data_IF_764145858487
#
_entry.id   IF_764145858487
#
_cell.length_a   1.000
_cell.length_b   1.000
_cell.length_c   1.000
_cell.angle_alpha   90.00
_cell.angle_beta   90.00
_cell.angle_gamma   90.00
#
_symmetry.space_group_name_H-M   'P 1'
#
loop_
_entity.id
_entity.type
_entity.pdbx_description
1 polymer ?
#
# COMPACT_ATOMS: atom_id res chain seq x y z
N UNK A 1 -40.57 14.11 40.35
CA UNK A 1 -40.46 13.08 39.76
C UNK A 1 -38.57 13.14 39.47
N UNK A 2 -38.13 12.79 40.07
CA UNK A 2 -36.63 13.20 39.62
C UNK A 2 -36.37 11.75 38.67
N UNK A 3 -35.44 11.79 37.63
CA UNK A 3 -34.90 11.03 36.58
C UNK A 3 -33.71 10.61 36.69
N UNK A 4 -33.62 9.39 37.50
CA UNK A 4 -31.89 8.61 37.55
C UNK A 4 -32.19 8.01 36.45
N UNK A 5 -30.75 8.96 35.72
CA UNK A 5 -29.97 8.01 34.90
C UNK A 5 -28.94 7.56 35.49
N UNK A 6 -29.33 5.67 35.09
CA UNK A 6 -28.50 5.08 35.08
C UNK A 6 -27.09 4.95 34.53
N UNK A 7 -26.38 4.15 35.15
CA UNK A 7 -24.79 4.11 35.32
C UNK A 7 -24.65 3.84 33.47
N UNK A 8 -23.83 4.83 33.10
CA UNK A 8 -23.78 4.66 31.12
C UNK A 8 -22.66 3.78 30.82
N UNK A 9 -23.20 2.69 29.97
CA UNK A 9 -22.42 1.81 29.68
C UNK A 9 -20.65 2.71 29.57
N UNK A 10 -20.27 1.81 29.57
CA UNK A 10 -18.92 2.77 29.45
C UNK A 10 -18.53 2.88 27.71
N UNK A 11 -18.30 4.31 27.57
CA UNK A 11 -18.19 4.49 26.47
C UNK A 11 -16.56 4.11 25.56
N UNK A 12 -17.04 3.14 24.21
CA UNK A 12 -15.81 2.54 23.51
C UNK A 12 -14.47 3.55 23.91
N UNK A 13 -14.94 4.92 23.92
CA UNK A 13 -13.63 5.66 23.86
C UNK A 13 -12.35 6.04 24.34
N UNK A 14 -12.61 4.98 25.44
CA UNK A 14 -11.48 5.38 26.63
C UNK A 14 -10.69 4.17 27.31
N UNK A 15 -10.72 2.96 26.16
CA UNK A 15 -9.76 2.04 26.41
C UNK A 15 -8.36 2.67 25.56
N UNK A 16 -7.39 1.81 25.94
CA UNK A 16 -6.05 1.71 25.06
C UNK A 16 -6.10 1.68 23.72
N UNK A 17 -5.32 2.32 22.96
CA UNK A 17 -5.49 2.24 21.32
C UNK A 17 -4.96 0.82 21.10
N UNK A 18 -5.78 -0.20 20.19
CA UNK A 18 -4.92 -1.51 19.60
C UNK A 18 -3.45 -1.68 19.16
N UNK A 19 -3.23 -0.63 18.84
CA UNK A 19 -1.73 -0.33 18.10
C UNK A 19 -1.46 -0.19 19.16
N UNK A 20 -1.23 0.31 20.13
CA UNK A 20 -0.72 0.14 21.75
C UNK A 20 -0.63 -1.44 21.98
N UNK A 21 -1.55 -2.15 21.71
CA UNK A 21 -1.89 -3.46 22.54
C UNK A 21 -0.40 -4.06 21.92
N UNK A 22 -0.74 -4.36 20.21
CA UNK A 22 -0.09 -4.33 19.27
C UNK A 22 1.34 -4.38 18.97
N UNK A 23 1.71 -3.51 19.19
CA UNK A 23 3.34 -2.96 19.95
C UNK A 23 3.52 -3.58 20.97
N UNK A 24 3.07 -4.13 22.31
CA UNK A 24 3.43 -4.19 23.14
C UNK A 24 3.55 -5.60 22.90
N UNK A 25 2.54 -6.26 22.35
CA UNK A 25 2.73 -7.91 21.78
C UNK A 25 3.37 -8.40 21.12
N UNK A 26 4.20 -7.33 20.41
CA UNK A 26 5.05 -7.22 19.09
C UNK A 26 4.51 -8.26 18.04
N UNK A 27 3.67 -7.94 18.04
CA UNK A 27 2.77 -8.40 16.89
C UNK A 27 2.95 -8.20 15.52
N UNK A 28 3.56 -9.13 14.94
CA UNK A 28 4.61 -8.76 13.41
C UNK A 28 3.15 -8.49 12.58
N UNK A 29 3.80 -7.64 11.90
CA UNK A 29 2.64 -6.79 10.90
C UNK A 29 2.93 -7.52 9.65
N UNK A 30 3.67 -8.49 9.28
CA UNK A 30 3.92 -9.09 7.55
C UNK A 30 2.50 -9.59 7.08
N UNK A 31 2.49 -9.97 6.25
CA UNK A 31 1.08 -10.11 5.22
C UNK A 31 -0.16 -9.68 5.54
N UNK A 32 -0.22 -8.50 6.01
CA UNK A 32 -1.14 -7.56 6.54
C UNK A 32 -1.17 -6.45 5.38
N UNK A 33 -0.60 -6.38 4.25
CA UNK A 33 -0.52 -5.33 3.47
C UNK A 33 -1.75 -6.22 2.55
N UNK A 34 -2.48 -5.11 1.84
CA UNK A 34 -3.69 -6.03 0.99
C UNK A 34 -3.21 -6.21 -0.11
N UNK A 35 -3.71 -6.81 -0.79
CA UNK A 35 -3.06 -7.48 -2.46
C UNK A 35 -4.16 -6.94 -3.36
N UNK A 36 -3.44 -6.40 -4.15
CA UNK A 36 -4.23 -5.46 -5.24
C UNK A 36 -3.44 -5.25 -6.53
N UNK A 37 -4.51 -5.34 -7.54
CA UNK A 37 -4.08 -5.12 -9.05
C UNK A 37 -3.72 -3.26 -9.05
N UNK A 38 -3.95 -2.70 -8.46
CA UNK A 38 -3.51 -0.98 -8.38
C UNK A 38 -4.22 -0.30 -7.42
N UNK A 39 -3.90 0.50 -7.19
CA UNK A 39 -4.61 1.87 -6.47
C UNK A 39 -5.18 2.67 -7.14
N UNK A 40 -6.34 3.38 -7.03
CA UNK A 40 -7.01 4.68 -7.21
C UNK A 40 -7.05 5.65 -5.99
N UNK A 41 -6.74 6.50 -6.42
CA UNK A 41 -6.80 7.37 -5.65
C UNK A 41 -7.44 8.38 -6.10
N UNK A 42 -7.98 9.77 -5.44
CA UNK A 42 -9.07 10.65 -5.50
C UNK A 42 -9.31 11.66 -4.54
N UNK A 43 -8.79 12.63 -5.26
CA UNK A 43 -8.72 13.64 -3.97
C UNK A 43 -10.40 13.78 -3.58
N UNK A 44 -10.34 13.92 -2.34
CA UNK A 44 -11.83 13.98 -1.92
C UNK A 44 -12.05 14.54 -0.52
N UNK A 45 -13.35 15.76 -0.42
CA UNK A 45 -13.12 16.97 0.84
C UNK A 45 -13.33 16.04 1.85
N UNK A 46 -13.06 16.55 3.28
CA UNK A 46 -13.61 16.42 4.32
C UNK A 46 -14.84 16.91 4.86
N UNK A 47 -15.98 15.62 5.77
CA UNK A 47 -15.89 14.47 5.90
C UNK A 47 -16.03 13.54 5.62
N UNK A 48 -14.98 12.47 6.02
CA UNK A 48 -15.45 10.92 5.12
C UNK A 48 -16.54 10.10 6.17
N UNK A 49 -17.39 9.27 5.16
CA UNK A 49 -18.26 8.71 6.12
C UNK A 49 -17.51 7.26 6.45
N UNK A 50 -17.85 6.76 7.37
CA UNK A 50 -16.97 5.35 7.90
C UNK A 50 -16.81 4.82 6.68
N UNK A 51 -17.53 4.02 6.29
CA UNK A 51 -17.03 3.64 4.75
C UNK A 51 -17.38 4.29 3.77
N UNK A 52 -16.65 4.63 3.05
CA UNK A 52 -16.31 5.88 1.83
C UNK A 52 -17.35 5.30 0.50
N UNK A 53 -18.03 4.08 0.63
CA UNK A 53 -19.02 3.69 -0.20
C UNK A 53 -20.29 4.82 0.51
N UNK A 54 -20.67 4.62 1.28
CA UNK A 54 -21.70 5.43 1.88
C UNK A 54 -21.75 6.90 1.08
N UNK A 55 -20.95 7.71 0.31
CA UNK A 55 -20.57 8.72 -0.34
C UNK A 55 -21.37 8.17 -1.97
N UNK A 56 -22.88 8.98 -1.70
CA UNK A 56 -23.25 8.49 -3.75
C UNK A 56 -22.92 8.70 -4.83
N UNK A 57 -21.40 9.74 -4.57
CA UNK A 57 -20.63 10.16 -5.80
C UNK A 57 -19.34 8.95 -5.38
N UNK A 58 -19.05 8.59 -4.80
CA UNK A 58 -17.82 7.97 -4.30
C UNK A 58 -18.35 6.50 -5.08
N UNK A 59 -19.57 5.68 -4.54
CA UNK A 59 -20.32 4.67 -4.78
C UNK A 59 -20.10 3.33 -5.91
N UNK A 60 -20.09 4.32 -7.23
CA UNK A 60 -20.13 3.79 -8.51
C UNK A 60 -18.48 3.94 -8.87
N UNK A 61 -18.02 4.48 -8.37
CA UNK A 61 -16.52 4.52 -8.59
C UNK A 61 -15.44 3.25 -7.46
N UNK A 62 -15.65 3.53 -6.36
CA UNK A 62 -15.36 2.01 -5.54
C UNK A 62 -15.90 0.66 -6.35
N UNK A 63 -16.97 1.09 -6.71
CA UNK A 63 -17.70 -0.55 -7.42
C UNK A 63 -16.60 -0.90 -8.31
N UNK A 64 -16.22 0.08 -9.39
CA UNK A 64 -15.80 -0.01 -10.11
C UNK A 64 -14.37 -0.11 -10.00
N UNK A 65 -13.57 -0.11 -9.03
CA UNK A 65 -11.73 -0.30 -8.94
C UNK A 65 -12.30 -1.72 -8.18
N UNK A 66 -13.09 -2.09 -7.16
CA UNK A 66 -13.36 -2.98 -7.13
C UNK A 66 -13.46 -4.49 -7.64
N UNK A 67 -14.35 -4.33 -8.78
CA UNK A 67 -14.27 -4.96 -9.84
C UNK A 67 -12.78 -4.83 -11.00
N UNK A 68 -12.18 -4.68 -10.81
CA UNK A 68 -10.55 -4.19 -11.37
C UNK A 68 -9.74 -4.76 -10.43
N UNK A 69 -9.68 -5.14 -9.14
CA UNK A 69 -9.19 -6.04 -8.21
C UNK A 69 -8.09 -4.19 -7.83
N UNK A 70 -8.82 -3.07 -8.15
CA UNK A 70 -7.49 -2.13 -7.50
C UNK A 70 -8.19 -1.39 -6.29
N UNK A 71 -7.46 -0.93 -4.97
CA UNK A 71 -7.85 -0.42 -3.64
C UNK A 71 -8.12 1.59 -3.98
N UNK A 72 -9.38 1.46 -4.11
CA UNK A 72 -9.79 3.05 -4.11
C UNK A 72 -9.18 3.55 -2.49
N UNK A 73 -9.00 4.76 -2.92
CA UNK A 73 -8.37 5.88 -1.60
C UNK A 73 -8.76 7.30 -1.84
N UNK A 74 -9.51 7.71 -0.85
CA UNK A 74 -9.56 8.71 -0.63
C UNK A 74 -8.64 10.13 -0.27
N UNK A 75 -7.98 10.77 -1.17
CA UNK A 75 -6.78 12.15 -0.54
C UNK A 75 -7.37 12.96 0.23
N UNK A 76 -7.06 13.62 0.99
CA UNK A 76 -7.74 15.31 1.69
C UNK A 76 -6.78 15.77 0.51
N UNK A 77 -7.63 17.07 -0.34
CA UNK A 77 -7.18 17.60 -1.20
C UNK A 77 -5.95 18.76 -0.51
N UNK A 78 -4.96 19.36 -1.19
CA UNK A 78 -4.09 20.00 -0.93
C UNK A 78 -4.84 21.11 -0.69
N UNK A 79 -5.39 21.62 -1.73
CA UNK A 79 -6.12 23.12 -2.00
C UNK A 79 -7.53 23.04 -1.90
N UNK A 80 -8.20 23.83 -1.39
CA UNK A 80 -9.61 23.79 -1.30
C UNK A 80 -10.12 24.65 -3.18
N UNK A 81 -9.11 25.19 -3.30
CA UNK A 81 -8.90 26.03 -4.58
C UNK A 81 -8.49 25.41 -5.99
N UNK A 82 -7.33 24.20 -6.07
CA UNK A 82 -6.47 23.87 -6.58
C UNK A 82 -7.54 22.84 -7.84
N UNK A 83 -6.55 22.14 -8.45
CA UNK A 83 -7.20 20.99 -9.35
C UNK A 83 -7.26 19.73 -8.18
N UNK A 84 -7.97 18.53 -8.55
CA UNK A 84 -8.35 17.96 -7.97
C UNK A 84 -7.38 16.30 -8.61
N UNK A 85 -6.83 15.78 -7.85
CA UNK A 85 -6.25 14.75 -8.42
C UNK A 85 -6.39 13.44 -8.70
N UNK A 86 -6.39 12.98 -9.63
CA UNK A 86 -6.99 11.55 -10.05
C UNK A 86 -5.47 10.66 -10.15
N UNK A 87 -5.35 9.89 -9.39
CA UNK A 87 -3.70 9.16 -9.73
C UNK A 87 -4.29 7.63 -9.74
N UNK A 88 -3.77 6.83 -10.75
CA UNK A 88 -4.00 5.38 -10.75
C UNK A 88 -2.41 4.78 -10.94
N UNK A 89 -2.21 3.67 -10.37
CA UNK A 89 -1.51 2.78 -9.54
C UNK A 89 -2.21 1.52 -10.40
N UNK A 90 -1.27 0.96 -11.29
CA UNK A 90 -1.32 -0.37 -11.58
C UNK A 90 0.14 -1.59 -11.54
N UNK A 91 -0.43 -2.40 -11.36
CA UNK A 91 0.54 -3.57 -10.81
C UNK A 91 0.54 -4.06 -12.22
N UNK A 92 1.84 -4.56 -12.91
CA UNK A 92 1.57 -5.14 -13.86
C UNK A 92 2.08 -6.65 -14.15
N UNK A 93 0.57 -6.91 -15.08
CA UNK A 93 -0.04 -8.44 -15.00
C UNK A 93 1.31 -9.51 -14.80
N UNK A 94 2.59 -9.36 -15.51
CA UNK A 94 3.72 -10.25 -15.37
C UNK A 94 4.47 -10.50 -14.47
N UNK A 95 4.17 -9.05 -13.13
CA UNK A 95 4.61 -9.47 -11.95
C UNK A 95 5.73 -7.79 -12.46
N UNK A 96 6.37 -7.28 -11.31
CA UNK A 96 7.06 -6.17 -11.58
C UNK A 96 7.96 -5.00 -10.12
N UNK A 97 8.58 -4.29 -10.45
CA UNK A 97 9.23 -3.97 -9.19
C UNK A 97 8.77 -2.37 -9.18
N UNK A 98 7.63 -2.13 -9.10
CA UNK A 98 6.49 -0.92 -9.25
C UNK A 98 5.27 -1.03 -9.84
N UNK A 99 4.57 -0.14 -8.77
CA UNK A 99 3.35 0.23 -10.16
C UNK A 99 3.27 1.24 -11.47
N UNK A 100 2.84 0.90 -12.06
CA UNK A 100 2.69 1.98 -13.63
C UNK A 100 1.71 3.26 -12.82
N UNK A 101 2.43 4.34 -12.86
CA UNK A 101 1.57 5.57 -12.74
C UNK A 101 0.69 6.04 -13.98
N UNK A 102 -0.30 6.95 -13.72
CA UNK A 102 -1.20 7.30 -14.67
C UNK A 102 -1.65 8.76 -13.40
N UNK A 103 -1.54 9.75 -13.74
CA UNK A 103 -2.42 11.23 -13.40
C UNK A 103 -2.59 12.17 -13.98
N UNK A 104 -4.17 12.30 -13.73
CA UNK A 104 -4.62 13.78 -14.09
C UNK A 104 -4.85 14.64 -13.04
N UNK A 105 -5.13 16.12 -13.59
CA UNK A 105 -5.55 17.22 -12.52
C UNK A 105 -6.77 17.25 -13.48
N UNK A 106 -7.82 17.66 -12.77
CA UNK A 106 -8.81 18.26 -13.27
C UNK A 106 -9.65 18.80 -12.27
N UNK A 107 -11.23 19.66 -12.95
CA UNK A 107 -11.31 20.52 -11.35
C UNK A 107 -12.83 19.38 -10.96
N UNK A 108 -12.94 19.92 -9.41
CA UNK A 108 -13.58 19.01 -8.77
C UNK A 108 -14.63 18.20 -8.97
N UNK A 109 -15.57 19.13 -9.89
CA UNK A 109 -16.92 18.26 -10.47
C UNK A 109 -16.08 17.21 -11.42
N UNK A 110 -15.52 17.22 -12.22
CA UNK A 110 -15.35 16.24 -12.98
C UNK A 110 -14.29 14.90 -12.38
N UNK A 111 -14.14 15.10 -11.32
CA UNK A 111 -12.85 14.42 -10.84
C UNK A 111 -14.02 12.36 -10.73
N UNK A 112 -15.24 12.69 -10.27
CA UNK A 112 -15.68 11.53 -10.55
C UNK A 112 -15.86 10.37 -12.11
N UNK A 113 -15.83 11.47 -13.11
CA UNK A 113 -15.83 11.19 -14.68
C UNK A 113 -14.68 10.16 -14.69
N UNK A 114 -13.16 11.69 -14.43
CA UNK A 114 -12.17 11.10 -14.77
C UNK A 114 -11.82 9.81 -14.06
N UNK A 115 -11.93 9.66 -12.98
CA UNK A 115 -11.85 8.13 -12.25
C UNK A 115 -12.17 7.25 -12.45
N UNK A 116 -13.56 7.24 -13.44
CA UNK A 116 -14.43 5.90 -14.37
C UNK A 116 -13.34 5.75 -15.57
N UNK A 117 -13.34 6.77 -16.26
CA UNK A 117 -12.60 6.91 -16.88
C UNK A 117 -11.18 5.88 -17.20
N UNK A 118 -10.14 6.26 -16.25
CA UNK A 118 -8.82 5.92 -15.65
C UNK A 118 -9.19 4.10 -15.39
N UNK A 119 -10.08 3.84 -14.89
CA UNK A 119 -10.49 2.39 -14.92
C UNK A 119 -11.45 1.66 -15.84
N UNK A 120 -11.74 2.39 -16.50
CA UNK A 120 -12.02 1.93 -17.90
C UNK A 120 -10.97 1.53 -18.72
N UNK A 121 -9.78 2.37 -18.85
CA UNK A 121 -8.71 1.99 -19.92
C UNK A 121 -8.42 0.73 -19.47
N UNK A 122 -7.93 -0.61 -20.34
CA UNK A 122 -7.18 -1.48 -20.48
C UNK A 122 -5.87 -1.29 -19.48
N UNK A 123 -5.57 -2.36 -19.00
CA UNK A 123 -3.97 -2.64 -18.12
C UNK A 123 -3.59 -2.47 -19.79
N UNK A 124 -2.13 -1.36 -19.73
CA UNK A 124 -1.42 -1.39 -20.65
C UNK A 124 -0.76 -2.82 -20.69
N UNK A 125 -0.44 -3.28 -22.38
CA UNK A 125 -0.09 -4.50 -22.29
C UNK A 125 1.47 -4.55 -22.51
N UNK A 126 1.43 -4.43 -21.67
CA UNK A 126 3.75 -4.66 -21.32
C UNK A 126 3.49 -6.25 -21.34
N UNK A 127 3.61 -6.68 -22.28
CA UNK A 127 3.94 -8.34 -22.22
C UNK A 127 5.14 -7.98 -22.50
N UNK A 128 6.20 -9.34 -22.40
CA UNK A 128 7.29 -9.55 -23.53
C UNK A 128 7.04 -9.43 -24.59
N UNK A 129 7.97 -9.42 -25.17
CA UNK A 129 8.15 -9.65 -26.83
C UNK A 129 7.92 -11.28 -26.87
N UNK A 130 7.17 -11.40 -28.15
CA UNK A 130 6.93 -12.52 -28.36
C UNK A 130 8.28 -12.90 -28.64
N UNK A 131 8.99 -13.78 -28.63
CA UNK A 131 9.80 -14.71 -28.94
C UNK A 131 10.18 -14.98 -30.72
N UNK A 132 8.81 -14.31 -31.27
CA UNK A 132 9.31 -15.07 -32.70
C UNK A 132 8.83 -13.86 -33.27
N UNK A 133 8.89 -12.35 -32.94
CA UNK A 133 8.85 -11.59 -33.99
C UNK A 133 10.12 -10.67 -34.48
N UNK A 134 10.08 -11.16 -35.95
CA UNK A 134 11.59 -10.52 -36.53
C UNK A 134 11.82 -9.56 -36.32
N UNK A 135 13.17 -8.24 -35.88
CA UNK A 135 13.27 -7.46 -35.83
C UNK A 135 13.32 -6.43 -37.18
N UNK A 136 11.56 -5.57 -36.82
CA UNK A 136 11.91 -4.56 -37.84
C UNK A 136 12.80 -3.78 -38.12
N UNK A 137 13.26 -4.02 -39.55
CA UNK A 137 14.50 -2.87 -40.01
C UNK A 137 14.00 -2.18 -40.33
N UNK A 138 14.35 -0.74 -40.04
CA UNK A 138 14.58 0.76 -40.02
C UNK A 138 13.06 1.13 -40.06
N UNK A 139 12.76 2.00 -38.76
CA UNK A 139 12.36 2.97 -38.60
C UNK A 139 12.67 3.75 -37.41
N UNK A 140 12.53 5.34 -37.61
CA UNK A 140 13.17 6.24 -36.70
C UNK A 140 12.36 6.12 -35.83
N UNK A 141 12.53 6.10 -34.40
CA UNK A 141 11.31 6.22 -32.99
C UNK A 141 10.38 7.57 -33.45
N UNK A 142 9.34 7.05 -33.24
CA UNK A 142 8.61 8.25 -32.87
C UNK A 142 8.77 8.73 -31.87
N UNK A 143 8.40 10.14 -31.66
CA UNK A 143 8.14 10.99 -30.55
C UNK A 143 7.53 10.83 -29.47
N UNK A 144 6.69 9.62 -29.03
CA UNK A 144 5.15 9.26 -28.93
C UNK A 144 5.51 8.01 -28.25
N UNK A 145 6.80 6.82 -28.25
CA UNK A 145 6.97 5.74 -27.57
C UNK A 145 7.19 5.66 -25.93
N UNK A 146 6.36 5.08 -25.34
CA UNK A 146 6.05 5.27 -23.99
C UNK A 146 7.44 4.48 -23.37
N UNK A 147 8.13 4.91 -22.46
CA UNK A 147 9.80 4.38 -22.10
C UNK A 147 9.84 2.68 -21.95
N UNK A 148 10.48 2.05 -22.48
CA UNK A 148 10.52 0.61 -22.37
C UNK A 148 11.18 0.33 -21.07
N UNK A 149 10.60 -1.53 -20.55
CA UNK A 149 10.39 -2.14 -19.51
C UNK A 149 12.25 -2.09 -18.76
N UNK A 150 13.05 -1.44 -20.00
CA UNK A 150 14.51 -1.41 -19.22
C UNK A 150 15.29 -0.47 -18.58
N UNK A 151 14.25 0.90 -18.83
CA UNK A 151 15.03 2.12 -18.45
C UNK A 151 14.77 2.49 -16.57
N UNK A 152 15.88 2.83 -16.20
CA UNK A 152 15.48 2.60 -14.94
C UNK A 152 14.94 3.99 -14.62
N UNK A 153 14.06 3.96 -13.44
CA UNK A 153 12.82 4.64 -13.02
C UNK A 153 13.79 6.05 -13.45
N UNK A 154 12.78 7.39 -14.30
CA UNK A 154 13.41 8.45 -14.02
C UNK A 154 13.16 8.92 -12.57
N UNK A 155 14.14 9.79 -12.65
CA UNK A 155 14.31 10.13 -10.92
C UNK A 155 13.43 11.08 -10.99
N UNK A 156 12.83 11.64 -12.00
CA UNK A 156 11.30 12.69 -12.00
C UNK A 156 9.99 12.02 -11.82
N UNK A 157 9.58 10.83 -11.03
CA UNK A 157 8.70 10.05 -11.00
C UNK A 157 8.63 10.46 -8.96
N UNK A 158 7.39 11.20 -8.58
CA UNK A 158 6.88 11.56 -7.11
C UNK A 158 6.85 9.82 -6.72
N UNK A 159 7.48 10.11 -5.27
CA UNK A 159 7.17 9.46 -4.43
C UNK A 159 6.05 9.31 -3.73
N UNK A 160 4.54 8.79 -3.98
CA UNK A 160 3.33 9.01 -2.57
C UNK A 160 3.69 8.40 -1.66
N UNK A 161 3.55 8.76 -0.73
CA UNK A 161 3.18 8.38 0.95
C UNK A 161 2.42 8.43 1.31
N UNK A 162 1.48 7.55 1.49
CA UNK A 162 -0.05 7.60 2.10
C UNK A 162 -0.39 7.41 3.28
N UNK A 163 -1.01 8.19 4.29
CA UNK A 163 -0.75 7.81 5.68
C UNK A 163 -2.06 7.94 6.12
N UNK A 164 -2.14 7.03 6.76
CA UNK A 164 -3.88 6.55 7.03
C UNK A 164 -4.35 7.51 7.98
N UNK A 165 -5.03 8.40 7.57
CA UNK A 165 -5.76 9.15 8.76
C UNK A 165 -7.49 9.22 9.18
N UNK A 166 -8.10 7.84 9.10
CA UNK A 166 -9.28 8.30 8.92
C UNK A 166 -9.96 7.75 9.81
N UNK A 167 -10.43 8.92 10.68
CA UNK A 167 -10.90 8.96 12.28
C UNK A 167 -12.08 8.23 12.18
N UNK A 168 -13.16 8.68 11.54
CA UNK A 168 -14.40 7.98 11.54
C UNK A 168 -14.31 6.51 11.39
N UNK A 169 -13.34 6.13 10.60
CA UNK A 169 -13.31 4.94 10.36
C UNK A 169 -12.38 3.70 11.83
N UNK A 170 -11.35 3.99 12.14
CA UNK A 170 -10.56 3.56 13.01
C UNK A 170 -10.05 4.83 14.34
N UNK A 171 -9.99 4.47 15.05
CA UNK A 171 -9.47 5.65 16.30
C UNK A 171 -7.72 5.81 16.16
N UNK A 172 -7.43 4.10 16.40
CA UNK A 172 -5.79 4.28 15.86
C UNK A 172 -5.19 5.36 14.77
N UNK A 173 -5.87 5.57 13.04
CA UNK A 173 -5.42 5.75 12.40
C UNK A 173 -5.37 7.54 12.61
N UNK A 174 -7.39 7.85 12.83
CA UNK A 174 -7.54 9.10 13.35
C UNK A 174 -6.26 9.80 14.21
N UNK A 175 -6.30 9.30 15.11
CA UNK A 175 -5.27 9.76 16.05
C UNK A 175 -3.87 9.66 15.94
N UNK A 176 -3.28 8.51 15.57
CA UNK A 176 -1.66 8.47 15.49
C UNK A 176 -1.26 9.00 14.51
N UNK A 177 -2.15 8.14 13.03
CA UNK A 177 -1.82 8.61 11.33
C UNK A 177 -2.34 10.15 11.81
N UNK A 178 -3.08 10.74 11.98
CA UNK A 178 -3.33 12.93 11.68
C UNK A 178 -2.21 13.35 12.34
N UNK A 179 -1.56 12.38 13.64
CA UNK A 179 -0.70 13.24 14.82
C UNK A 179 0.91 13.18 13.63
N UNK A 180 0.83 12.18 12.95
CA UNK A 180 2.48 12.32 12.31
C UNK A 180 1.96 12.81 10.77
N UNK A 181 0.99 12.84 10.15
CA UNK A 181 0.62 13.83 8.90
C UNK A 181 0.70 15.38 9.13
N UNK A 182 0.36 15.38 10.58
CA UNK A 182 0.59 16.80 11.15
C UNK A 182 1.85 17.68 11.18
N UNK A 183 2.80 16.52 11.86
CA UNK A 183 4.10 16.95 11.84
C UNK A 183 5.06 16.63 10.69
N UNK A 184 4.73 15.70 9.69
CA UNK A 184 5.28 16.20 8.48
C UNK A 184 5.00 17.28 7.54
N UNK A 185 3.46 17.63 7.72
CA UNK A 185 3.33 19.26 7.33
C UNK A 185 3.76 20.40 8.04
N UNK A 186 4.72 20.32 9.26
CA UNK A 186 5.20 21.30 9.38
C UNK A 186 6.78 21.85 9.03
N UNK A 187 6.98 21.00 8.04
CA UNK A 187 8.37 21.52 7.04
C UNK A 187 8.28 20.85 5.68
N UNK A 188 8.96 21.99 4.70
CA UNK A 188 8.55 21.90 3.61
C UNK A 188 9.95 20.17 3.08
N UNK A 189 9.10 19.32 2.64
CA UNK A 189 10.00 18.04 2.14
C UNK A 189 10.51 17.08 3.24
N UNK A 190 9.56 17.27 3.57
CA UNK A 190 9.73 16.27 5.32
C UNK A 190 10.10 15.10 5.27
N UNK A 191 10.21 14.27 4.25
CA UNK A 191 10.80 13.00 3.90
C UNK A 191 11.96 13.11 2.88
N UNK A 192 12.12 13.80 2.02
CA UNK A 192 13.16 13.99 0.84
C UNK A 192 12.35 15.16 -0.46
N UNK A 193 13.33 15.52 -1.39
CA UNK A 193 13.00 15.93 -2.91
C UNK A 193 11.98 14.91 -3.26
N UNK A 194 10.83 15.36 -3.98
CA UNK A 194 10.21 14.54 -4.99
C UNK A 194 9.39 13.57 -4.21
N UNK A 195 8.99 13.48 -2.86
CA UNK A 195 8.30 12.85 -2.53
C UNK A 195 7.01 13.79 -1.41
N UNK A 196 5.82 13.04 -2.00
CA UNK A 196 4.64 13.65 -1.63
C UNK A 196 3.93 13.32 0.00
N UNK A 197 3.52 13.67 0.62
CA UNK A 197 2.93 13.36 1.36
C UNK A 197 1.39 13.23 1.65
N UNK A 198 0.41 12.56 1.51
CA UNK A 198 -1.08 12.27 2.10
C UNK A 198 -1.71 11.68 2.61
N UNK A 199 -2.48 13.10 3.16
CA UNK A 199 -3.19 11.99 4.19
C UNK A 199 -4.40 11.77 3.20
N UNK A 200 -4.56 10.25 3.82
CA UNK A 200 -5.83 9.30 2.92
C UNK A 200 -6.73 8.90 3.78
N UNK A 201 -7.51 7.74 3.18
CA UNK A 201 -8.81 7.24 4.06
C UNK A 201 -8.40 5.68 4.58
N UNK A 202 -9.14 4.98 5.33
CA UNK A 202 -8.59 3.60 5.58
C UNK A 202 -7.70 2.39 4.39
N UNK A 203 -6.27 2.74 4.72
CA UNK A 203 -5.44 1.64 4.43
C UNK A 203 -5.60 0.57 4.63
N UNK A 204 -6.29 0.02 5.72
CA UNK A 204 -6.05 -1.51 6.36
C UNK A 204 -5.04 -1.15 7.38
N UNK A 205 -4.92 -2.40 8.74
CA UNK A 205 -4.14 -2.82 9.46
C UNK A 205 -4.23 -1.47 10.54
N UNK A 206 -5.21 -0.89 11.15
CA UNK A 206 -5.07 0.32 11.81
C UNK A 206 -4.52 -0.04 13.35
N UNK A 207 -4.64 -1.38 13.57
CA UNK A 207 -3.68 -1.73 14.92
C UNK A 207 -2.15 -1.62 14.60
N UNK A 208 -2.02 -1.51 13.76
CA UNK A 208 -0.52 -1.14 13.11
C UNK A 208 0.17 0.72 12.72
N UNK A 209 -0.84 1.35 13.31
CA UNK A 209 -1.13 2.80 13.38
C UNK A 209 0.21 3.19 13.86
N UNK A 210 0.82 4.35 13.59
CA UNK A 210 0.87 5.13 12.33
C UNK A 210 1.03 3.98 11.10
N UNK A 211 -0.12 3.77 10.05
CA UNK A 211 0.47 2.86 8.70
C UNK A 211 0.35 3.57 7.64
N UNK A 212 1.56 3.43 6.64
CA UNK A 212 1.62 4.29 5.16
C UNK A 212 1.47 3.28 4.48
N UNK A 213 1.26 3.43 3.08
CA UNK A 213 1.69 2.91 2.08
C UNK A 213 2.61 3.91 1.21
N UNK A 214 4.30 3.34 0.79
CA UNK A 214 4.28 4.17 0.02
C UNK A 214 4.73 3.42 -1.61
N UNK A 215 3.96 4.73 -2.62
CA UNK A 215 4.02 4.20 -4.07
C UNK A 215 4.98 4.92 -4.66
N UNK A 216 5.82 4.58 -5.85
CA UNK A 216 4.99 3.69 -7.22
C UNK A 216 5.36 2.48 -6.38
N UNK A 217 6.11 1.88 -5.20
CA UNK A 217 6.35 0.60 -5.16
C UNK A 217 5.67 -0.59 -4.35
N UNK A 218 4.49 0.53 -4.20
CA UNK A 218 3.34 -0.90 -3.59
C UNK A 218 4.00 -1.18 -1.70
N UNK A 219 4.53 -0.59 -0.93
CA UNK A 219 5.38 -1.39 0.13
C UNK A 219 4.04 -0.75 1.05
N UNK A 220 4.03 -1.67 2.15
CA UNK A 220 3.16 -0.96 3.02
C UNK A 220 3.79 -1.23 4.26
N UNK A 221 3.77 -0.35 5.21
CA UNK A 221 4.43 -0.45 6.51
C UNK A 221 3.67 0.34 8.39
N UNK A 222 4.05 -0.20 8.87
CA UNK A 222 3.35 -0.33 10.04
C UNK A 222 4.17 0.76 11.20
N UNK A 223 3.72 1.14 12.58
CA UNK A 223 3.75 2.16 13.51
C UNK A 223 5.45 2.74 12.27
N UNK A 224 4.94 3.98 11.83
CA UNK A 224 5.45 4.54 11.04
C UNK A 224 5.79 5.97 12.21
N UNK A 225 6.95 6.31 11.70
CA UNK A 225 7.44 7.92 12.36
C UNK A 225 7.97 8.54 11.36
N UNK A 226 8.19 9.32 11.67
CA UNK A 226 9.19 10.92 10.26
C UNK A 226 10.45 10.08 10.37
N UNK A 227 11.58 9.44 11.18
CA UNK A 227 12.79 9.00 10.62
C UNK A 227 12.72 7.65 9.91
N UNK A 228 11.53 7.04 10.09
CA UNK A 228 11.39 5.94 9.43
C UNK A 228 11.14 5.60 7.85
N UNK A 229 9.46 6.84 7.70
CA UNK A 229 8.91 7.28 6.83
C UNK A 229 10.65 7.84 5.51
N UNK A 230 11.25 8.87 6.19
CA UNK A 230 12.32 8.94 5.66
C UNK A 230 13.50 8.21 4.98
N UNK A 231 13.99 7.34 5.87
CA UNK A 231 14.52 6.19 5.54
C UNK A 231 13.93 5.31 4.24
N UNK A 232 12.63 4.90 4.32
CA UNK A 232 11.76 4.18 3.58
C UNK A 232 12.06 4.90 2.47
N UNK A 233 11.62 5.97 2.33
CA UNK A 233 11.52 7.11 0.88
C UNK A 233 12.28 7.36 0.24
N UNK A 234 13.91 7.41 1.08
CA UNK A 234 15.21 7.60 0.40
C UNK A 234 16.04 6.32 0.26
N UNK A 235 15.29 5.28 0.92
CA UNK A 235 15.95 3.84 0.45
C UNK A 235 17.87 3.73 1.04
N UNK A 236 17.45 4.37 2.47
CA UNK A 236 18.90 4.59 3.07
C UNK A 236 18.93 3.63 4.55
N UNK A 237 20.01 3.19 4.85
CA UNK A 237 20.40 3.23 6.13
C UNK A 237 19.81 1.51 6.19
N UNK A 238 20.49 0.08 7.33
CA UNK A 238 20.13 -0.97 7.19
C UNK A 238 18.54 -1.39 7.12
N UNK A 239 18.20 -2.13 6.41
CA UNK A 239 17.19 -2.71 6.10
C UNK A 239 16.66 -3.65 7.49
N UNK A 240 17.71 -3.94 8.14
CA UNK A 240 17.07 -4.46 9.20
C UNK A 240 16.42 -3.81 10.49
N UNK A 241 16.18 -2.79 10.60
CA UNK A 241 15.73 -1.92 11.84
C UNK A 241 14.38 -1.94 11.25
N UNK A 242 13.65 -1.76 9.94
CA UNK A 242 12.97 -1.97 8.93
C UNK A 242 11.64 -2.67 9.18
N UNK A 243 12.71 -4.07 9.01
CA UNK A 243 11.64 -5.43 8.97
C UNK A 243 10.83 -5.45 9.39
N UNK A 244 10.73 -5.31 11.35
CA UNK A 244 9.75 -5.27 11.85
C UNK A 244 9.05 -4.21 11.80
N UNK A 245 8.62 -3.64 10.52
CA UNK A 245 7.77 -2.78 10.38
C UNK A 245 7.17 -2.80 8.77
N UNK A 246 7.37 -3.74 8.48
CA UNK A 246 7.15 -4.01 6.68
C UNK A 246 6.24 -4.59 6.74
N UNK A 247 5.12 -5.02 6.30
CA UNK A 247 3.44 -5.41 6.14
C UNK A 247 3.28 -6.69 4.73
N UNK A 248 4.40 -6.26 4.01
CA UNK A 248 4.43 -6.76 2.44
C UNK A 248 4.09 -5.39 1.19
N UNK A 249 4.04 -5.75 -0.20
CA UNK A 249 3.78 -5.04 -1.05
C UNK A 249 2.20 -5.76 -1.56
N UNK A 250 1.98 -4.77 -1.68
CA UNK A 250 0.32 -5.06 -2.23
C UNK A 250 0.10 -5.34 -3.69
N UNK A 251 1.56 -5.17 -4.09
CA UNK A 251 1.60 -6.13 -5.77
C UNK A 251 1.77 -7.42 -5.88
N UNK A 252 1.79 -8.12 -4.33
CA UNK A 252 2.23 -9.60 -4.35
C UNK A 252 0.70 -10.39 -4.40
N UNK A 253 0.47 -11.86 -5.07
CA UNK A 253 -0.52 -12.44 -4.98
C UNK A 253 -1.07 -12.74 -3.60
N UNK A 254 -0.27 -12.91 -2.72
CA UNK A 254 -0.99 -13.62 -1.31
C UNK A 254 -0.24 -12.87 -0.24
N UNK A 255 -1.00 -13.37 0.97
CA UNK A 255 0.02 -12.57 2.22
C UNK A 255 1.14 -13.74 2.25
N UNK A 256 0.85 -14.82 2.21
CA UNK A 256 2.18 -16.33 2.35
C UNK A 256 3.60 -15.33 1.31
N UNK A 257 3.39 -15.27 -0.02
CA UNK A 257 4.16 -14.66 -1.02
C UNK A 257 5.01 -13.00 -0.13
N UNK A 258 3.95 -12.34 0.29
CA UNK A 258 4.51 -11.35 1.35
C UNK A 258 5.13 -11.78 2.32
N UNK A 259 5.20 -12.67 2.71
CA UNK A 259 5.85 -13.37 3.85
C UNK A 259 7.39 -13.47 3.51
N UNK A 260 7.19 -14.30 2.30
CA UNK A 260 8.64 -14.76 1.48
C UNK A 260 9.32 -13.58 0.91
N UNK A 261 8.60 -12.58 0.53
CA UNK A 261 9.19 -10.88 -0.10
C UNK A 261 10.06 -10.46 0.80
N UNK A 262 9.71 -10.84 2.06
CA UNK A 262 10.12 -10.11 3.47
C UNK A 262 11.56 -10.88 3.90
N UNK A 263 11.35 -12.05 3.47
CA UNK A 263 12.51 -13.01 3.74
C UNK A 263 13.38 -12.66 2.76
N UNK A 264 13.47 -12.46 1.82
CA UNK A 264 14.12 -12.52 0.66
C UNK A 264 14.93 -10.75 0.58
N UNK A 265 13.76 -9.71 1.11
CA UNK A 265 13.72 -8.32 1.38
C UNK A 265 15.03 -8.64 2.21
N UNK A 266 15.17 -8.48 3.64
CA UNK A 266 15.73 -8.87 4.50
C UNK A 266 17.65 -9.39 3.24
N UNK A 267 17.94 -10.43 2.73
CA UNK A 267 18.88 -10.62 2.24
C UNK A 267 19.26 -10.15 1.28
N UNK A 268 18.33 -9.02 0.49
CA UNK A 268 19.08 -8.23 -0.75
C UNK A 268 18.84 -6.91 -0.98
N UNK A 269 18.09 -6.71 0.83
CA UNK A 269 18.63 -5.40 0.75
C UNK A 269 17.54 -4.11 0.12
N UNK A 270 17.57 -2.84 -0.32
CA UNK A 270 16.73 -2.01 -0.79
C UNK A 270 16.35 -2.14 -2.16
N UNK A 271 17.53 -2.88 -2.58
CA UNK A 271 17.93 -3.30 -4.74
C UNK A 271 16.53 -3.94 -5.03
N UNK A 272 15.72 -5.21 -3.78
CA UNK A 272 14.98 -6.21 -3.86
C UNK A 272 13.36 -4.74 -4.62
N UNK A 273 13.67 -3.85 -4.14
CA UNK A 273 12.58 -2.74 -4.77
C UNK A 273 12.53 -2.50 -5.66
N UNK A 274 13.84 -2.10 -6.61
CA UNK A 274 14.32 -2.15 -7.95
C UNK A 274 14.00 -3.40 -9.02
N UNK A 275 13.95 -4.19 -8.69
CA UNK A 275 13.79 -5.55 -9.05
C UNK A 275 12.64 -6.15 -9.30
N UNK A 276 11.91 -6.47 -11.01
CA UNK A 276 11.11 -7.07 -11.10
C UNK A 276 10.51 -8.60 -10.42
N UNK A 277 9.57 -8.61 -9.84
CA UNK A 277 9.05 -10.27 -8.96
C UNK A 277 7.87 -10.24 -8.51
N UNK A 278 7.73 -11.38 -8.95
CA UNK A 278 6.33 -12.21 -8.78
C UNK A 278 6.32 -13.70 -7.97
N UNK A 279 5.56 -13.99 -7.39
CA UNK A 279 5.33 -14.84 -6.65
C UNK A 279 4.44 -16.04 -6.92
N UNK A 280 4.64 -17.62 -6.43
CA UNK A 280 3.89 -18.26 -6.60
C UNK A 280 3.20 -19.16 -5.31
N UNK A 281 2.57 -20.36 -5.04
CA UNK A 281 2.21 -21.06 -4.59
C UNK A 281 2.53 -22.46 -5.35
N UNK A 282 3.28 -23.29 -4.74
CA UNK A 282 3.90 -24.57 -5.14
C UNK A 282 3.29 -25.92 -4.37
N UNK A 283 2.11 -25.72 -3.88
CA UNK A 283 1.10 -26.34 -3.46
C UNK A 283 1.78 -26.91 -1.51
N UNK A 284 0.60 -27.36 -0.65
CA UNK A 284 1.43 -27.57 0.60
C UNK A 284 1.83 -25.74 1.36
N UNK A 285 2.78 -26.20 1.90
CA UNK A 285 3.36 -24.76 2.65
C UNK A 285 4.52 -23.97 1.81
N UNK A 286 5.23 -24.51 0.61
CA UNK A 286 5.95 -24.02 -0.36
C UNK A 286 5.52 -23.09 -1.43
N UNK A 287 6.27 -21.41 -0.88
CA UNK A 287 6.24 -20.88 -2.00
C UNK A 287 7.52 -20.39 -2.72
N UNK A 288 7.26 -20.11 -3.44
CA UNK A 288 8.30 -19.23 -4.75
C UNK A 288 8.36 -18.07 -4.75
N UNK A 289 9.31 -17.02 -4.73
CA UNK A 289 9.27 -15.78 -5.26
C UNK A 289 10.79 -15.76 -6.64
N UNK A 290 10.16 -15.31 -7.30
CA UNK A 290 10.43 -15.09 -8.73
C UNK A 290 10.96 -13.39 -8.53
N UNK A 291 12.81 -13.18 -8.70
CA UNK A 291 13.37 -11.82 -8.57
C UNK A 291 14.20 -11.61 -10.31
N UNK A 292 13.74 -10.33 -10.90
CA UNK A 292 14.50 -10.54 -11.78
C UNK A 292 14.83 -8.88 -11.94
N UNK A 293 16.77 -8.59 -11.96
CA UNK A 293 17.54 -7.22 -11.76
C UNK A 293 16.94 -6.83 -12.99
N UNK A 294 17.15 -5.38 -12.91
CA UNK A 294 17.42 -4.53 -14.56
C UNK A 294 17.94 -5.44 -15.66
N UNK A 295 18.92 -5.63 -15.46
CA UNK A 295 20.02 -6.84 -16.01
C UNK A 295 19.17 -7.77 -16.62
N UNK A 296 17.96 -8.09 -16.30
CA UNK A 296 17.47 -9.54 -16.62
C UNK A 296 17.73 -10.65 -15.95
N UNK A 297 18.87 -10.10 -15.39
CA UNK A 297 19.41 -11.53 -14.28
C UNK A 297 18.06 -11.91 -13.17
N UNK A 298 17.50 -13.01 -13.41
CA UNK A 298 16.64 -13.74 -12.29
C UNK A 298 17.19 -15.14 -10.98
N UNK A 299 16.59 -14.53 -10.32
CA UNK A 299 17.10 -15.68 -9.58
C UNK A 299 15.33 -16.38 -8.81
N UNK A 300 15.72 -17.36 -8.37
CA UNK A 300 14.57 -18.00 -7.48
C UNK A 300 14.54 -18.35 -5.96
N UNK A 301 13.90 -17.73 -5.68
CA UNK A 301 13.54 -17.57 -3.98
C UNK A 301 12.38 -18.59 -3.51
N UNK A 302 12.85 -19.64 -3.03
CA UNK A 302 11.73 -21.00 -2.02
C UNK A 302 11.96 -20.92 -0.40
N UNK A 303 11.12 -21.29 -0.10
CA UNK A 303 10.48 -20.94 1.94
C UNK A 303 9.38 -21.94 1.79
N UNK A 304 9.23 -22.39 3.15
CA UNK A 304 8.25 -23.03 3.80
C UNK A 304 7.18 -21.63 4.36
N UNK A 305 6.42 -21.50 3.63
CA UNK A 305 5.59 -20.35 4.70
C UNK A 305 4.61 -20.99 5.23
N UNK A 306 4.24 -20.52 6.59
CA UNK A 306 3.24 -21.65 7.73
C UNK A 306 2.93 -19.69 8.37
N UNK A 307 1.17 -20.03 8.84
CA UNK A 307 0.76 -19.08 9.37
C UNK A 307 0.03 -19.86 10.79
N UNK A 308 0.11 -19.05 11.86
CA UNK A 308 -0.99 -19.11 13.21
C UNK A 308 -2.05 -17.84 12.73
N UNK A 309 -3.49 -18.61 13.37
CA UNK A 309 -3.84 -16.96 13.50
C UNK A 309 -4.32 -16.93 15.23
N UNK A 310 -4.10 -15.85 15.13
CA UNK A 310 -4.30 -15.20 16.54
C UNK A 310 -5.41 -14.38 16.96
N UNK A 311 -6.08 -14.42 18.07
CA UNK A 311 -6.95 -13.49 18.46
C UNK A 311 -6.57 -12.18 18.36
N UNK A 312 -6.89 -10.67 17.90
CA UNK A 312 -6.87 -9.61 17.83
C UNK A 312 -7.85 -8.67 18.16
N UNK A 313 -7.30 -7.71 19.28
CA UNK A 313 -8.56 -6.10 19.43
C UNK A 313 -8.90 -5.91 18.14
N UNK A 314 -9.70 -4.70 18.25
CA UNK A 314 -10.29 -3.83 16.85
C UNK A 314 -10.54 -2.86 17.75
N UNK A 315 -10.22 -1.48 17.32
CA UNK A 315 -10.89 -0.17 17.80
C UNK A 315 -11.74 -0.16 18.23
N UNK A 316 -13.20 -0.76 18.80
CA UNK A 316 -14.11 -1.27 18.94
C UNK A 316 -14.78 -1.94 20.47
N UNK A 317 -13.42 -3.21 20.25
CA UNK A 317 -14.01 -4.86 21.26
C UNK A 317 -12.33 -4.47 21.92
N UNK A 318 -12.13 -4.97 22.77
CA UNK A 318 -10.59 -5.75 23.59
C UNK A 318 -11.08 -7.21 22.89
N UNK A 319 -9.97 -7.32 23.13
CA UNK A 319 -9.04 -8.44 23.08
C UNK A 319 -10.00 -9.57 23.93
N UNK A 320 -11.25 -9.46 24.71
CA UNK A 320 -11.36 -10.73 25.87
C UNK A 320 -12.70 -10.75 24.83
N UNK A 321 -13.36 -10.19 23.83
CA UNK A 321 -14.45 -10.30 23.20
C UNK A 321 -14.21 -10.59 21.15
N UNK A 322 -12.56 -10.46 21.10
CA UNK A 322 -12.57 -10.33 19.95
C UNK A 322 -12.48 -11.40 19.28
N UNK A 323 -13.36 -11.13 17.91
CA UNK A 323 -13.94 -11.78 16.91
C UNK A 323 -12.97 -12.13 16.02
N UNK A 324 -11.73 -11.26 15.61
CA UNK A 324 -10.86 -10.82 14.95
C UNK A 324 -9.81 -11.91 15.13
N UNK A 325 -9.42 -12.33 14.58
CA UNK A 325 -8.29 -13.36 14.17
C UNK A 325 -7.20 -12.75 13.14
N UNK A 326 -5.87 -12.85 13.16
CA UNK A 326 -4.95 -12.21 12.42
C UNK A 326 -3.71 -13.13 12.03
N UNK A 327 -3.25 -13.53 11.10
CA UNK A 327 -2.68 -14.50 10.55
C UNK A 327 -1.00 -13.89 11.41
N UNK A 328 -0.20 -14.86 12.17
CA UNK A 328 1.21 -14.71 11.89
C UNK A 328 2.48 -15.15 11.35
N UNK A 329 3.08 -14.92 10.69
CA UNK A 329 3.64 -15.69 9.53
C UNK A 329 4.96 -16.25 10.03
N UNK A 330 5.68 -17.94 9.22
CA UNK A 330 6.45 -18.03 9.61
C UNK A 330 7.12 -18.18 8.42
N UNK A 331 8.68 -17.74 8.44
CA UNK A 331 9.38 -18.43 7.01
C UNK A 331 10.68 -19.64 7.22
N UNK A 332 10.65 -20.53 6.79
CA UNK A 332 11.50 -21.73 6.92
C UNK A 332 12.38 -22.19 6.23
N UNK A 333 13.38 -22.37 5.74
CA UNK A 333 14.46 -22.85 5.20
C UNK A 333 13.92 -22.31 3.56
N UNK A 334 14.62 -20.61 3.93
CA UNK A 334 14.99 -20.40 2.51
C UNK A 334 16.24 -20.19 1.87
N UNK A 335 15.92 -20.77 1.00
CA UNK A 335 16.88 -21.37 -0.14
C UNK A 335 17.15 -20.15 -1.28
N UNK A 336 18.10 -19.57 -2.20
CA UNK A 336 18.01 -19.11 -3.64
C UNK A 336 18.37 -20.35 -4.72
N UNK A 337 17.67 -20.87 -5.65
CA UNK A 337 18.53 -21.08 -6.83
C UNK A 337 18.93 -20.84 -8.25
#
# INVERSE_FOLDING_TARGET
MTNSAGPGSPRLSDGPLCSTWAREQRLDPIGTAGCYTGYLLVEWPLPWPRDMSEDPALAPVMESARRAGMRFQALVPASEAGPCHVVAYRWPAAGGARFARNELAVDQGEAIAAALAVLSEPPRRDGPPRRDEPPRRNEPPSRNEPPSRNEPPSRNEPIDVLICTHGGRDRCCGSLGTALAQELSAAPHPLGQGVRVWRTSHTGGHRFAPTAVVLPQGTAWAFCDRAALARIAQRNGPMDDLLPRYRGCSGMRSQAIQALERAVLSEVGWRLLDMARWGADLGGDRIELVVEDPSGERAVWEAHVRSEMLPVPDCRQPLELATKREAQWVVEGLRRR
#
